data_IF_361349549876
#
_entry.id   IF_361349549876
#
_cell.length_a   1.000
_cell.length_b   1.000
_cell.length_c   1.000
_cell.angle_alpha   90.00
_cell.angle_beta   90.00
_cell.angle_gamma   90.00
#
_symmetry.space_group_name_H-M   'P 1'
#
loop_
_entity.id
_entity.type
_entity.pdbx_description
1 polymer ?
#
# COMPACT_ATOMS: atom_id res chain seq x y z
N UNK A 1 -7.96 26.17 28.34
CA UNK A 1 -7.10 25.75 27.35
C UNK A 1 -7.61 25.87 25.99
N UNK A 2 -7.24 26.25 25.06
CA UNK A 2 -7.85 26.50 23.65
C UNK A 2 -6.98 24.50 23.55
N UNK A 3 -8.49 24.31 22.96
CA UNK A 3 -8.04 23.01 22.28
C UNK A 3 -7.34 23.17 20.60
N UNK A 4 -6.40 22.46 20.93
CA UNK A 4 -5.80 22.35 19.53
C UNK A 4 -6.72 21.96 18.29
N UNK A 5 -6.83 22.86 17.49
CA UNK A 5 -8.10 22.65 16.38
C UNK A 5 -7.30 21.97 14.99
N UNK A 6 -5.87 21.25 15.30
CA UNK A 6 -5.09 20.64 14.51
C UNK A 6 -3.60 20.00 15.19
N UNK A 7 -4.05 18.62 14.29
CA UNK A 7 -2.74 17.67 14.72
C UNK A 7 -1.96 17.65 13.09
N UNK A 8 -0.78 16.85 13.51
CA UNK A 8 -0.12 16.15 12.65
C UNK A 8 -0.38 14.88 12.09
N UNK A 9 -0.50 13.98 10.70
CA UNK A 9 -0.53 12.71 10.63
C UNK A 9 0.16 12.82 9.70
N UNK A 10 0.91 11.64 9.90
CA UNK A 10 2.33 11.51 8.57
C UNK A 10 2.12 9.80 8.01
N UNK A 11 2.06 9.89 6.94
CA UNK A 11 2.27 8.43 6.24
C UNK A 11 3.55 8.24 5.22
N UNK A 12 4.43 7.66 6.51
CA UNK A 12 5.99 7.58 6.06
C UNK A 12 6.52 6.07 5.72
N UNK A 13 6.56 6.04 4.11
CA UNK A 13 7.20 5.34 2.82
C UNK A 13 8.41 5.40 3.26
N UNK A 14 9.22 3.85 2.46
CA UNK A 14 10.77 4.00 2.01
C UNK A 14 10.95 4.84 1.36
N UNK A 15 10.20 5.29 0.42
CA UNK A 15 10.94 6.51 -0.63
C UNK A 15 10.33 7.82 -0.66
N UNK A 16 9.39 7.90 0.34
CA UNK A 16 8.33 9.01 0.26
C UNK A 16 7.81 9.08 2.13
N UNK A 17 7.62 10.33 2.49
CA UNK A 17 7.38 11.04 3.85
C UNK A 17 5.99 11.89 3.04
N UNK A 18 5.21 12.05 3.08
CA UNK A 18 3.82 12.27 3.48
C UNK A 18 3.26 12.91 4.44
N UNK A 19 2.99 14.42 5.13
CA UNK A 19 2.90 15.26 6.18
C UNK A 19 1.40 15.65 5.97
N UNK A 20 0.78 15.52 6.78
CA UNK A 20 -1.25 15.90 6.79
C UNK A 20 -1.26 16.96 7.76
N UNK A 21 -1.65 18.18 7.61
CA UNK A 21 -2.09 19.07 8.85
C UNK A 21 -4.07 18.75 8.60
N UNK A 22 -4.15 18.12 9.75
CA UNK A 22 -5.21 17.84 9.70
C UNK A 22 -6.51 18.05 11.15
N UNK A 23 -7.21 18.75 10.85
CA UNK A 23 -8.60 19.34 11.64
C UNK A 23 -8.90 17.93 12.54
N UNK A 24 -8.70 18.02 14.11
CA UNK A 24 -9.42 17.17 14.96
C UNK A 24 -10.65 16.27 15.10
N UNK A 25 -11.16 17.53 14.89
CA UNK A 25 -13.00 17.19 14.51
C UNK A 25 -13.20 16.40 13.44
N UNK A 26 -12.73 17.43 12.41
CA UNK A 26 -13.43 16.50 10.92
C UNK A 26 -12.66 15.80 10.39
N UNK A 27 -11.55 15.70 10.91
CA UNK A 27 -10.49 15.11 9.92
C UNK A 27 -9.97 15.28 8.77
N UNK A 28 -10.72 16.49 8.13
CA UNK A 28 -10.11 17.38 7.16
C UNK A 28 -8.95 17.47 6.99
N UNK A 29 -8.30 17.71 5.58
CA UNK A 29 -6.80 17.90 5.44
C UNK A 29 -7.18 18.92 5.12
N UNK A 30 -6.24 20.09 5.75
CA UNK A 30 -5.69 21.58 5.52
C UNK A 30 -4.87 21.80 4.65
N UNK A 31 -3.82 21.16 5.02
CA UNK A 31 -2.52 21.33 3.95
C UNK A 31 -1.71 19.96 4.02
N UNK A 32 -0.71 19.69 3.24
CA UNK A 32 -0.31 18.41 2.79
C UNK A 32 1.34 19.21 3.19
N UNK A 33 2.68 18.48 3.16
CA UNK A 33 3.57 18.42 2.77
C UNK A 33 4.62 17.07 2.01
N UNK A 34 5.53 17.11 1.63
CA UNK A 34 6.02 15.78 1.34
C UNK A 34 7.81 16.09 1.79
N UNK A 35 8.36 14.86 2.01
CA UNK A 35 9.65 15.08 2.41
C UNK A 35 10.23 13.63 2.03
N UNK A 36 11.85 13.07 2.57
CA UNK A 36 12.39 12.40 2.41
C UNK A 36 11.65 11.21 2.71
N UNK A 37 12.08 9.89 2.12
CA UNK A 37 11.56 8.40 2.98
C UNK A 37 12.18 8.03 3.65
N UNK A 38 12.35 7.08 4.52
CA UNK A 38 12.95 6.57 5.93
C UNK A 38 14.32 5.97 5.52
N UNK A 39 14.73 5.86 3.72
CA UNK A 39 16.01 5.22 3.44
C UNK A 39 16.76 6.40 3.29
N UNK A 40 16.32 7.60 3.29
CA UNK A 40 17.29 9.08 3.05
C UNK A 40 17.22 9.38 4.34
N UNK A 41 17.04 9.48 5.47
CA UNK A 41 16.64 9.85 6.83
C UNK A 41 17.48 8.83 6.98
N UNK A 42 18.64 9.30 8.72
CA UNK A 42 19.24 9.14 9.83
C UNK A 42 17.73 8.84 11.39
N UNK A 43 17.71 8.13 11.99
CA UNK A 43 16.86 7.64 12.79
C UNK A 43 16.99 9.09 13.80
N UNK A 44 18.04 9.55 13.80
CA UNK A 44 18.38 10.78 15.29
C UNK A 44 17.81 12.11 14.24
N UNK A 45 18.26 12.03 13.50
CA UNK A 45 17.94 13.37 12.59
C UNK A 45 16.19 13.53 12.24
N UNK A 46 15.34 12.50 12.43
CA UNK A 46 13.88 12.55 12.21
C UNK A 46 12.95 14.03 12.86
N UNK A 47 13.53 14.11 14.70
CA UNK A 47 12.76 15.05 14.99
C UNK A 47 12.90 16.28 14.50
N UNK A 48 14.03 16.79 14.05
CA UNK A 48 14.65 17.86 13.61
C UNK A 48 14.09 17.97 12.41
N UNK A 49 14.14 17.18 11.39
CA UNK A 49 13.58 17.26 10.04
C UNK A 49 12.08 17.70 10.12
N UNK A 50 11.29 16.92 11.10
CA UNK A 50 10.02 16.90 11.48
C UNK A 50 9.71 18.10 11.73
N UNK A 51 10.35 18.77 12.61
CA UNK A 51 10.49 20.30 13.23
C UNK A 51 10.68 21.05 11.96
N UNK A 52 11.30 20.66 11.29
CA UNK A 52 11.80 21.99 9.97
C UNK A 52 10.56 21.81 8.74
N UNK A 53 9.72 20.45 8.46
CA UNK A 53 9.12 20.39 7.85
C UNK A 53 7.64 21.04 8.47
N UNK A 54 7.29 21.00 9.67
CA UNK A 54 6.05 21.22 9.84
C UNK A 54 5.96 23.02 10.63
N UNK A 55 7.83 23.41 10.92
CA UNK A 55 7.56 24.80 11.07
C UNK A 55 6.76 25.39 11.12
N UNK A 56 6.11 25.92 9.47
CA UNK A 56 5.15 27.17 9.62
C UNK A 56 3.76 26.83 10.03
N UNK A 57 3.39 25.38 9.86
CA UNK A 57 2.38 24.75 10.74
C UNK A 57 2.62 25.09 11.96
N UNK A 58 3.45 25.01 12.88
CA UNK A 58 3.32 25.39 14.19
C UNK A 58 3.40 26.56 14.73
N UNK A 59 3.66 27.69 13.30
CA UNK A 59 3.81 28.90 14.04
C UNK A 59 2.80 29.51 13.97
N UNK A 60 1.39 29.03 13.13
CA UNK A 60 0.10 29.04 12.83
C UNK A 60 -0.71 28.84 13.41
N UNK A 61 -0.69 27.34 13.97
CA UNK A 61 -1.70 26.81 14.60
C UNK A 61 -1.06 26.24 15.82
N UNK A 62 -2.05 25.84 16.56
CA UNK A 62 -1.76 25.40 18.41
C UNK A 62 -2.19 24.07 18.47
N UNK A 63 -0.39 23.50 17.46
CA UNK A 63 -0.05 21.61 17.25
C UNK A 63 0.23 21.19 18.78
N UNK A 64 -0.10 19.76 19.34
CA UNK A 64 0.38 19.19 20.30
C UNK A 64 0.89 17.92 19.91
N UNK A 65 0.05 17.23 19.47
CA UNK A 65 -0.05 16.02 18.99
C UNK A 65 0.84 15.68 17.04
N UNK A 66 1.37 14.47 17.35
CA UNK A 66 1.57 13.69 15.91
C UNK A 66 1.42 12.21 16.11
N UNK A 67 0.62 11.59 15.06
CA UNK A 67 0.84 10.29 14.72
C UNK A 67 1.12 9.89 12.96
N UNK A 68 2.04 9.03 13.30
CA UNK A 68 2.72 8.29 12.02
C UNK A 68 2.68 6.57 11.72
N UNK A 69 2.71 6.55 10.64
CA UNK A 69 2.19 5.62 10.10
C UNK A 69 3.24 4.79 8.96
N UNK A 70 3.49 3.57 8.55
CA UNK A 70 4.64 3.06 7.28
C UNK A 70 6.16 2.95 8.48
N UNK A 71 7.08 2.91 7.40
CA UNK A 71 8.54 2.49 7.76
C UNK A 71 8.79 3.58 8.88
N UNK A 72 8.46 4.41 9.36
CA UNK A 72 9.12 5.22 10.44
C UNK A 72 8.68 4.60 11.40
N UNK A 73 7.75 3.73 11.77
CA UNK A 73 7.70 2.51 13.25
C UNK A 73 8.70 1.45 12.76
N UNK A 74 9.64 1.29 11.86
CA UNK A 74 10.55 -0.04 12.06
C UNK A 74 11.55 0.54 12.32
N UNK A 75 12.61 -0.89 12.60
CA UNK A 75 14.01 -1.13 13.29
C UNK A 75 14.71 0.02 12.32
N UNK A 76 14.65 0.42 11.27
CA UNK A 76 15.14 1.14 10.54
C UNK A 76 14.69 2.86 10.64
N UNK A 77 13.87 2.96 11.33
CA UNK A 77 13.01 3.90 11.51
C UNK A 77 12.87 4.50 12.81
N UNK A 78 12.56 5.77 13.14
CA UNK A 78 12.23 6.59 14.58
C UNK A 78 11.94 5.44 15.46
N UNK A 79 11.67 4.69 16.11
CA UNK A 79 11.43 3.68 16.61
C UNK A 79 10.82 2.41 16.41
N UNK A 80 11.19 1.09 16.78
CA UNK A 80 10.53 0.29 16.85
C UNK A 80 9.29 -0.10 17.19
N UNK A 81 8.21 0.08 16.37
CA UNK A 81 6.55 0.18 16.85
C UNK A 81 6.03 -1.52 17.21
N UNK A 82 6.55 -2.57 16.89
CA UNK A 82 6.50 -3.69 16.80
C UNK A 82 4.98 -3.85 15.91
N UNK A 83 4.81 -5.13 16.06
CA UNK A 83 3.57 -5.79 15.11
C UNK A 83 3.08 -6.23 16.14
N UNK A 84 0.94 -6.09 15.46
CA UNK A 84 0.10 -7.27 16.54
C UNK A 84 -0.22 -8.26 15.13
N UNK A 85 -0.71 -9.20 16.13
CA UNK A 85 -1.11 -10.42 15.21
C UNK A 85 -2.38 -10.81 15.05
N UNK A 86 -2.70 -11.17 13.45
CA UNK A 86 -3.77 -11.65 13.10
C UNK A 86 -4.25 -12.66 13.43
N UNK A 87 -5.49 -13.00 13.57
CA UNK A 87 -6.59 -12.13 13.18
C UNK A 87 -6.94 -10.79 14.07
N UNK A 88 -6.98 -9.99 13.31
CA UNK A 88 -6.87 -8.44 14.13
C UNK A 88 -7.94 -7.39 13.87
N UNK A 89 -8.87 -7.12 14.73
CA UNK A 89 -9.82 -5.80 14.74
C UNK A 89 -8.47 -4.34 14.56
N UNK A 90 -8.38 -3.87 13.18
CA UNK A 90 -7.58 -2.48 13.06
C UNK A 90 -7.97 -1.43 14.21
N UNK A 91 -8.83 -1.50 15.08
CA UNK A 91 -9.14 -0.38 15.77
C UNK A 91 -7.96 -0.47 17.30
N UNK A 92 -7.82 -2.51 17.52
CA UNK A 92 -7.30 -2.05 18.70
C UNK A 92 -5.80 -1.95 18.57
N UNK A 93 -5.50 -1.16 17.19
CA UNK A 93 -3.96 -0.94 17.10
C UNK A 93 -3.88 0.62 18.09
N UNK A 94 -4.61 1.30 18.05
CA UNK A 94 -5.26 2.87 19.18
C UNK A 94 -4.50 2.12 20.58
N UNK A 95 -4.36 0.99 21.21
CA UNK A 95 -4.06 0.79 22.47
C UNK A 95 -2.73 0.51 22.18
N UNK A 96 -1.87 0.41 21.18
CA UNK A 96 -0.57 0.24 21.60
C UNK A 96 0.50 0.75 20.35
N UNK A 97 -0.12 2.16 20.32
CA UNK A 97 0.75 3.40 19.85
C UNK A 97 2.11 3.50 20.36
N UNK A 98 3.51 3.47 19.73
CA UNK A 98 4.59 3.52 20.45
C UNK A 98 4.70 5.18 20.46
N UNK A 99 5.51 5.56 21.55
CA UNK A 99 5.95 6.87 21.68
C UNK A 99 7.68 7.13 21.47
N UNK A 100 7.62 7.53 20.41
CA UNK A 100 9.37 7.78 19.97
C UNK A 100 10.01 8.55 20.58
N UNK A 101 11.31 8.51 21.02
CA UNK A 101 12.12 8.71 21.84
C UNK A 101 11.96 10.00 21.10
N UNK A 102 12.91 11.32 22.00
CA UNK A 102 13.24 12.86 21.69
C UNK A 102 11.89 13.46 20.87
N UNK A 103 10.92 12.79 20.91
CA UNK A 103 9.90 13.74 20.13
C UNK A 103 9.42 15.28 21.27
N UNK A 104 9.81 16.38 19.56
CA UNK A 104 9.28 17.65 20.30
C UNK A 104 8.01 17.90 20.65
N UNK A 105 7.06 16.96 20.77
CA UNK A 105 5.58 17.10 20.44
C UNK A 105 5.02 15.99 20.94
N UNK A 106 3.78 15.55 21.78
CA UNK A 106 3.75 14.22 21.89
C UNK A 106 3.38 13.77 20.08
N UNK A 107 4.37 12.45 20.14
CA UNK A 107 4.28 11.67 18.93
C UNK A 107 4.20 10.53 19.02
N UNK A 108 3.00 9.83 17.96
CA UNK A 108 2.99 8.01 18.29
C UNK A 108 3.06 7.37 17.12
N UNK A 109 3.71 6.67 16.88
CA UNK A 109 3.72 5.82 15.99
C UNK A 109 2.72 4.48 15.91
N UNK A 110 2.03 3.82 14.80
CA UNK A 110 1.14 2.83 14.77
C UNK A 110 1.81 1.46 14.17
N UNK A 111 1.56 1.01 15.06
CA UNK A 111 2.60 -0.69 14.79
C UNK A 111 2.01 -1.25 13.44
N UNK A 112 2.84 -1.94 13.13
CA UNK A 112 2.49 -3.23 11.80
C UNK A 112 1.62 -3.74 12.20
N UNK A 113 1.08 -5.13 11.26
CA UNK A 113 0.36 -6.03 11.64
C UNK A 113 1.02 -7.32 11.07
N UNK A 114 1.17 -8.33 11.70
CA UNK A 114 1.72 -10.04 11.28
C UNK A 114 0.78 -11.09 11.46
N UNK A 115 0.97 -12.00 10.19
CA UNK A 115 0.19 -13.23 10.21
C UNK A 115 0.86 -13.80 9.92
N UNK A 116 0.38 -15.55 9.72
CA UNK A 116 0.78 -16.74 9.11
C UNK A 116 -0.20 -16.14 8.01
N UNK A 117 0.75 -16.60 6.99
CA UNK A 117 -0.20 -16.35 5.56
C UNK A 117 -0.60 -17.58 5.20
N UNK A 118 -1.71 -17.46 4.15
CA UNK A 118 -2.28 -18.80 3.77
C UNK A 118 -0.89 -19.92 3.10
N UNK A 119 0.23 -19.42 2.87
CA UNK A 119 1.75 -20.38 2.86
C UNK A 119 1.98 -20.90 3.94
N UNK A 120 1.39 -20.68 5.09
CA UNK A 120 1.90 -20.87 6.11
C UNK A 120 3.00 -20.32 6.65
N UNK A 121 3.81 -19.49 6.27
CA UNK A 121 4.89 -18.45 6.69
C UNK A 121 4.58 -17.54 7.28
N UNK A 122 5.21 -16.69 8.05
CA UNK A 122 4.96 -15.38 8.60
C UNK A 122 5.22 -14.18 7.26
N UNK A 123 4.11 -13.30 7.58
CA UNK A 123 4.14 -12.24 6.77
C UNK A 123 3.87 -10.72 7.73
N UNK A 124 4.12 -9.99 7.19
CA UNK A 124 3.92 -8.08 7.57
C UNK A 124 3.67 -7.42 6.91
N UNK A 125 3.07 -6.59 7.28
CA UNK A 125 2.94 -5.02 6.68
C UNK A 125 2.83 -4.13 7.67
N UNK A 126 3.00 -3.13 7.40
CA UNK A 126 3.40 -1.46 7.70
C UNK A 126 2.95 -0.67 6.92
N UNK A 127 1.89 0.15 7.48
CA UNK A 127 1.40 1.73 6.61
C UNK A 127 0.10 1.42 5.77
N UNK A 128 -0.13 -0.45 5.28
CA UNK A 128 -1.10 -0.84 4.52
C UNK A 128 -2.25 -0.57 5.88
N UNK A 129 -2.15 -1.19 7.17
CA UNK A 129 -3.02 -1.50 8.20
C UNK A 129 -4.03 -0.13 8.28
N UNK A 130 -3.55 0.97 8.13
CA UNK A 130 -4.11 2.16 8.43
C UNK A 130 -4.82 2.78 6.87
N UNK A 131 -4.47 2.19 5.74
CA UNK A 131 -5.28 2.46 4.91
C UNK A 131 -6.52 0.96 4.93
N UNK A 132 -6.36 0.43 5.26
CA UNK A 132 -7.14 -0.87 5.46
C UNK A 132 -8.32 -0.53 6.07
N UNK A 133 -7.80 0.21 7.44
CA UNK A 133 -9.21 1.06 8.39
C UNK A 133 -9.57 2.01 7.55
N UNK A 134 -8.90 2.91 6.80
CA UNK A 134 -9.75 3.75 6.00
C UNK A 134 -10.82 3.18 5.44
N UNK A 135 -10.87 2.04 4.42
CA UNK A 135 -11.16 1.36 3.85
C UNK A 135 -12.95 0.87 4.24
N UNK A 136 -12.42 0.26 6.00
CA UNK A 136 -13.90 -0.10 6.22
C UNK A 136 -14.66 1.34 6.71
N UNK A 137 -14.04 2.28 7.14
CA UNK A 137 -14.70 3.81 7.52
C UNK A 137 -15.64 3.98 5.88
N UNK A 138 -14.64 4.28 5.24
CA UNK A 138 -15.09 4.45 3.91
C UNK A 138 -16.45 3.61 3.04
N UNK A 139 -15.98 2.42 3.59
CA UNK A 139 -16.99 1.19 2.97
C UNK A 139 -17.50 0.56 3.53
N UNK A 140 -18.71 0.95 4.87
CA UNK A 140 -19.26 -0.07 5.51
C UNK A 140 -19.86 -1.23 5.41
N UNK A 141 -19.91 -1.90 3.93
CA UNK A 141 -20.10 -3.09 3.78
C UNK A 141 -18.67 -4.21 3.90
N UNK A 142 -17.64 -3.63 4.06
CA UNK A 142 -16.57 -4.42 4.59
C UNK A 142 -16.71 -4.96 5.81
N UNK A 143 -17.60 -4.25 6.85
CA UNK A 143 -17.76 -4.42 8.06
C UNK A 143 -18.88 -6.23 8.29
N UNK A 144 -19.24 -6.82 6.81
CA UNK A 144 -20.12 -7.36 6.79
C UNK A 144 -19.84 -8.96 5.73
N UNK A 145 -19.14 -9.89 6.25
CA UNK A 145 -19.23 -10.74 4.95
C UNK A 145 -17.77 -11.05 4.81
N UNK A 146 -17.12 -11.72 3.75
CA UNK A 146 -15.61 -11.74 3.56
C UNK A 146 -15.25 -11.10 2.29
N UNK A 147 -14.04 -10.25 2.49
CA UNK A 147 -13.56 -9.74 0.85
C UNK A 147 -12.41 -9.68 1.10
N UNK A 148 -11.81 -9.63 0.06
CA UNK A 148 -10.42 -9.61 -0.70
C UNK A 148 -10.02 -8.45 -1.25
N UNK A 149 -8.84 -7.77 -0.21
CA UNK A 149 -8.54 -6.37 -0.68
C UNK A 149 -7.17 -6.54 -1.29
N UNK A 150 -6.95 -5.81 -2.31
CA UNK A 150 -5.42 -5.68 -2.87
C UNK A 150 -4.78 -4.21 -2.57
N UNK A 151 -4.20 -4.22 -1.77
CA UNK A 151 -2.69 -2.84 -1.96
C UNK A 151 -1.56 -3.36 -2.86
N UNK A 152 -1.89 -2.43 -3.93
CA UNK A 152 -0.56 -2.80 -4.67
C UNK A 152 0.35 -1.75 -4.47
N UNK A 153 1.81 -2.33 -4.97
CA UNK A 153 2.79 -1.09 -4.49
C UNK A 153 4.19 -1.88 -4.98
N UNK A 154 5.66 -1.61 -4.14
CA UNK A 154 6.38 -2.44 -4.51
C UNK A 154 6.32 -3.97 -3.83
N UNK A 155 5.66 -4.14 -2.96
CA UNK A 155 5.14 -5.45 -2.41
C UNK A 155 3.68 -4.99 -2.23
N UNK A 156 3.55 -6.05 -2.80
CA UNK A 156 1.42 -6.02 -2.80
C UNK A 156 1.45 -6.88 -1.65
N UNK A 157 -0.17 -6.38 -1.34
CA UNK A 157 -0.51 -7.00 -0.15
C UNK A 157 -1.97 -7.39 -0.43
N UNK A 158 -2.09 -8.77 -0.60
CA UNK A 158 -3.53 -9.35 -0.64
C UNK A 158 -4.21 -9.70 0.67
N UNK A 159 -5.25 -9.02 1.29
CA UNK A 159 -5.77 -9.04 2.08
C UNK A 159 -6.74 -9.85 2.88
N UNK A 160 -7.59 -10.87 3.32
CA UNK A 160 -8.57 -10.99 3.72
C UNK A 160 -9.14 -10.85 5.08
N UNK A 161 -10.26 -9.80 4.26
CA UNK A 161 -10.77 -9.46 5.27
C UNK A 161 -12.31 -10.05 5.73
N UNK A 162 -12.75 -10.52 7.09
CA UNK A 162 -14.08 -11.16 7.77
C UNK A 162 -14.46 -10.12 8.47
N UNK A 163 -15.86 -9.49 8.21
CA UNK A 163 -16.60 -8.73 9.26
C UNK A 163 -15.80 -7.74 10.16
N UNK A 164 -15.08 -7.30 8.96
CA UNK A 164 -14.38 -6.09 9.58
C UNK A 164 -12.81 -6.55 9.81
N UNK A 165 -12.10 -7.77 9.92
CA UNK A 165 -11.27 -8.03 10.94
C UNK A 165 -10.22 -8.78 9.88
N UNK A 166 -8.95 -8.10 9.90
CA UNK A 166 -8.11 -8.78 8.87
C UNK A 166 -7.89 -10.11 9.37
N UNK A 167 -8.15 -10.97 8.49
CA UNK A 167 -7.96 -12.25 8.89
C UNK A 167 -6.63 -13.15 8.74
N UNK A 168 -5.95 -12.69 7.42
CA UNK A 168 -4.87 -12.84 7.27
C UNK A 168 -4.02 -12.55 6.29
N UNK A 169 -3.37 -12.09 5.61
CA UNK A 169 -2.16 -11.57 4.35
C UNK A 169 -1.24 -12.44 3.40
N UNK A 170 -0.97 -11.72 2.45
CA UNK A 170 0.09 -12.53 1.71
C UNK A 170 0.37 -11.62 0.71
N UNK A 171 2.01 -11.33 0.92
CA UNK A 171 2.66 -10.49 -0.02
C UNK A 171 3.50 -10.71 -1.09
N UNK A 172 3.07 -10.38 -2.41
CA UNK A 172 4.17 -10.71 -3.89
C UNK A 172 4.53 -9.34 -3.59
N UNK A 173 5.75 -9.78 -4.20
CA UNK A 173 7.02 -8.93 -4.87
C UNK A 173 6.55 -8.14 -6.11
N UNK A 174 5.45 -8.11 -6.49
CA UNK A 174 5.50 -7.23 -8.01
C UNK A 174 6.34 -6.02 -8.46
N UNK A 175 5.86 -5.18 -7.82
CA UNK A 175 6.43 -3.50 -7.92
C UNK A 175 7.89 -4.25 -8.01
N UNK A 176 8.42 -4.66 -7.19
CA UNK A 176 9.90 -4.98 -7.50
C UNK A 176 10.15 -6.03 -7.88
N UNK A 177 9.66 -6.86 -8.44
CA UNK A 177 10.37 -7.44 -9.46
C UNK A 177 10.04 -7.04 -10.94
N UNK A 178 9.12 -5.98 -11.35
CA UNK A 178 9.12 -5.54 -12.57
C UNK A 178 9.86 -4.07 -12.89
N UNK A 179 10.16 -3.49 -11.42
CA UNK A 179 11.10 -3.02 -11.36
C UNK A 179 12.54 -3.46 -11.91
N UNK A 180 12.69 -4.26 -10.92
CA UNK A 180 14.17 -4.78 -11.27
C UNK A 180 14.49 -5.81 -12.86
N UNK A 181 13.46 -5.96 -13.12
CA UNK A 181 13.53 -6.75 -14.13
C UNK A 181 13.63 -5.95 -15.92
N UNK A 182 12.98 -4.70 -15.45
CA UNK A 182 12.95 -3.42 -16.34
C UNK A 182 14.44 -2.52 -16.18
N UNK A 183 14.62 -2.77 -15.27
CA UNK A 183 16.12 -1.77 -14.85
C UNK A 183 17.44 -2.79 -15.05
N UNK A 184 17.46 -4.22 -14.81
CA UNK A 184 18.75 -5.34 -15.10
C UNK A 184 18.57 -6.13 -15.60
N UNK A 185 17.77 -6.57 -16.31
CA UNK A 185 17.78 -7.73 -17.17
C UNK A 185 17.59 -7.12 -18.37
N UNK A 186 17.75 -8.66 -19.45
CA UNK A 186 17.67 -8.59 -20.69
C UNK A 186 16.23 -8.60 -20.96
N UNK A 187 15.11 -8.62 -20.54
CA UNK A 187 13.53 -8.64 -20.91
C UNK A 187 13.69 -7.44 -21.33
N UNK A 188 13.43 -6.54 -20.85
CA UNK A 188 13.40 -5.08 -21.43
C UNK A 188 14.55 -4.45 -22.06
N UNK A 189 15.76 -4.92 -22.04
CA UNK A 189 16.79 -4.18 -22.80
C UNK A 189 16.27 -3.36 -24.11
N UNK A 190 16.48 -1.61 -23.99
CA UNK A 190 16.62 -0.90 -25.14
C UNK A 190 15.09 -0.44 -25.01
N UNK A 191 14.04 -0.99 -24.11
CA UNK A 191 12.68 -0.28 -24.04
C UNK A 191 13.07 1.29 -23.66
N UNK A 192 12.54 2.00 -24.80
CA UNK A 192 12.29 3.41 -24.38
C UNK A 192 11.32 3.98 -23.34
N UNK A 193 11.51 4.69 -22.25
CA UNK A 193 10.16 5.34 -21.64
C UNK A 193 9.53 5.76 -22.67
N UNK A 194 8.26 5.17 -23.36
CA UNK A 194 7.39 5.68 -24.09
C UNK A 194 5.89 5.54 -23.41
N UNK A 195 5.14 6.45 -24.28
CA UNK A 195 3.86 6.48 -23.68
C UNK A 195 3.68 5.29 -23.37
N UNK A 196 2.75 4.50 -22.28
CA UNK A 196 2.00 3.06 -21.67
C UNK A 196 0.94 2.79 -23.33
N UNK A 197 1.62 1.85 -23.40
CA UNK A 197 0.71 0.94 -24.84
C UNK A 197 -0.27 0.05 -24.24
N UNK A 198 -1.55 0.11 -23.76
CA UNK A 198 -2.81 -0.44 -23.34
C UNK A 198 -2.85 -1.83 -23.95
N UNK A 199 -2.79 -1.89 -25.42
CA UNK A 199 -2.57 -2.94 -26.18
C UNK A 199 -1.98 -4.06 -25.66
N UNK A 200 -0.46 -3.70 -25.27
CA UNK A 200 0.96 -4.86 -25.09
C UNK A 200 0.44 -5.35 -23.27
N UNK A 201 0.08 -4.12 -22.71
CA UNK A 201 -0.65 -4.63 -21.70
C UNK A 201 -1.23 -5.48 -21.17
N UNK A 202 -2.64 -5.32 -22.24
CA UNK A 202 -3.62 -6.21 -22.40
C UNK A 202 -3.05 -7.86 -22.87
N UNK A 203 -2.44 -7.97 -23.99
CA UNK A 203 -1.85 -8.64 -24.08
C UNK A 203 -0.93 -10.45 -23.29
N UNK A 204 -0.54 -9.08 -22.35
CA UNK A 204 0.80 -9.50 -21.09
C UNK A 204 -0.29 -9.98 -20.40
N UNK A 205 -1.44 -9.55 -19.94
CA UNK A 205 -2.78 -9.90 -19.15
C UNK A 205 -3.35 -11.16 -19.44
N UNK A 206 -3.93 -11.68 -21.04
CA UNK A 206 -4.38 -12.66 -21.27
C UNK A 206 -3.23 -13.47 -21.32
N UNK A 207 -1.93 -13.56 -22.06
CA UNK A 207 -0.87 -14.55 -22.12
C UNK A 207 -0.92 -15.20 -20.38
N UNK A 208 -1.03 -14.65 -19.20
CA UNK A 208 -1.04 -15.16 -18.34
C UNK A 208 -2.34 -15.83 -18.01
N UNK A 209 -3.31 -15.75 -18.53
CA UNK A 209 -4.64 -16.70 -17.93
C UNK A 209 -4.46 -17.71 -18.75
N UNK A 210 -4.23 -17.88 -20.22
CA UNK A 210 -4.01 -18.67 -21.23
C UNK A 210 -2.81 -19.80 -20.84
N UNK A 211 -1.60 -19.61 -19.81
CA UNK A 211 -0.99 -20.35 -19.43
C UNK A 211 -0.93 -21.13 -17.82
N UNK A 212 -2.13 -21.11 -17.33
CA UNK A 212 -2.35 -21.03 -15.69
C UNK A 212 -1.39 -22.01 -15.42
N UNK A 213 -1.34 -23.07 -15.61
CA UNK A 213 -0.69 -24.04 -15.42
C UNK A 213 1.02 -24.08 -15.51
N UNK A 214 1.32 -23.20 -16.27
CA UNK A 214 3.33 -22.44 -16.43
C UNK A 214 2.97 -21.44 -15.46
N UNK A 215 4.82 -22.11 -15.16
CA UNK A 215 4.62 -21.08 -13.82
C UNK A 215 5.47 -19.79 -14.17
N UNK A 216 5.44 -18.31 -13.55
CA UNK A 216 5.64 -17.16 -14.03
C UNK A 216 6.94 -17.20 -14.86
N UNK A 217 8.05 -17.73 -13.78
CA UNK A 217 9.52 -17.50 -14.38
C UNK A 217 9.85 -18.34 -15.90
N UNK A 218 8.87 -18.72 -16.25
CA UNK A 218 8.75 -19.51 -17.66
C UNK A 218 8.19 -18.19 -18.81
N UNK A 219 7.39 -18.00 -18.15
CA UNK A 219 6.32 -16.73 -18.87
C UNK A 219 7.18 -15.51 -19.01
N UNK A 220 7.94 -15.01 -18.14
CA UNK A 220 8.83 -13.86 -18.20
C UNK A 220 9.61 -13.39 -19.45
N UNK A 221 10.02 -15.07 -19.81
CA UNK A 221 11.07 -14.79 -20.69
C UNK A 221 10.63 -14.72 -22.62
N UNK A 222 8.79 -14.93 -21.89
CA UNK A 222 8.52 -14.57 -23.56
C UNK A 222 8.57 -12.49 -23.28
N UNK A 223 8.78 -12.24 -22.91
CA UNK A 223 9.23 -11.08 -23.14
C UNK A 223 10.28 -10.93 -23.93
N UNK A 224 11.05 -11.46 -23.92
CA UNK A 224 12.47 -11.35 -24.59
C UNK A 224 12.29 -11.69 -26.04
N UNK A 225 12.00 -13.19 -25.89
CA UNK A 225 11.64 -13.96 -26.93
C UNK A 225 10.69 -13.75 -28.27
N UNK A 226 9.65 -12.64 -27.87
CA UNK A 226 8.53 -12.27 -28.66
C UNK A 226 9.45 -11.33 -29.00
N UNK A 227 10.09 -10.37 -28.45
CA UNK A 227 10.67 -9.38 -29.50
C UNK A 227 11.41 -9.80 -30.46
N UNK A 228 12.09 -10.81 -30.00
CA UNK A 228 13.53 -11.80 -30.65
C UNK A 228 12.99 -12.34 -32.20
N UNK A 229 11.37 -12.55 -32.18
CA UNK A 229 10.51 -13.02 -33.30
C UNK A 229 10.02 -12.19 -33.68
N UNK A 230 10.14 -10.66 -33.29
CA UNK A 230 9.53 -9.51 -34.11
C UNK A 230 7.77 -10.12 -33.68
N UNK A 231 7.18 -10.35 -32.44
CA UNK A 231 6.16 -10.55 -32.20
C UNK A 231 5.72 -9.54 -31.27
N UNK A 232 6.75 -8.90 -30.74
CA UNK A 232 6.57 -7.61 -29.26
C UNK A 232 7.59 -6.62 -29.77
N UNK A 233 7.33 -5.34 -29.95
CA UNK A 233 7.79 -4.05 -30.01
C UNK A 233 8.90 -4.10 -29.23
N UNK A 234 10.26 -3.75 -29.24
CA UNK A 234 10.83 -3.39 -28.16
C UNK A 234 10.82 -2.21 -26.93
N UNK A 235 9.69 -1.16 -27.84
CA UNK A 235 9.28 0.11 -26.65
C UNK A 235 8.25 -0.67 -26.34
N UNK A 236 7.31 -1.42 -26.35
CA UNK A 236 5.80 -2.37 -26.14
C UNK A 236 6.46 -3.23 -24.37
N UNK A 237 8.07 -3.71 -24.60
CA UNK A 237 8.10 -4.86 -23.50
C UNK A 237 8.05 -4.36 -22.19
N UNK A 238 8.08 -3.30 -21.98
CA UNK A 238 7.27 -2.74 -20.51
C UNK A 238 6.09 -3.31 -20.29
N UNK A 239 5.30 -2.99 -20.87
CA UNK A 239 3.78 -2.87 -20.69
C UNK A 239 3.33 -4.35 -21.12
N UNK A 240 3.69 -5.06 -21.63
CA UNK A 240 3.68 -6.89 -21.51
C UNK A 240 4.00 -7.48 -20.46
N UNK A 241 5.52 -6.90 -20.30
CA UNK A 241 5.56 -7.34 -18.94
C UNK A 241 5.01 -7.15 -17.27
N UNK A 242 4.59 -6.03 -17.53
CA UNK A 242 3.62 -5.41 -16.09
C UNK A 242 2.37 -6.24 -16.74
N UNK A 243 1.56 -5.96 -17.56
CA UNK A 243 0.33 -6.88 -17.92
C UNK A 243 0.99 -8.50 -17.03
N UNK A 244 1.73 -9.09 -17.56
CA UNK A 244 2.17 -10.72 -17.21
C UNK A 244 2.43 -10.67 -16.04
N UNK A 245 3.34 -9.93 -15.37
CA UNK A 245 3.05 -9.61 -13.59
C UNK A 245 1.81 -9.21 -13.15
N UNK A 246 1.50 -8.89 -13.23
CA UNK A 246 -0.07 -7.68 -13.02
C UNK A 246 -1.51 -8.87 -12.80
N UNK A 247 -1.31 -9.72 -14.13
CA UNK A 247 -2.30 -10.81 -14.27
C UNK A 247 -1.73 -12.02 -13.90
N UNK A 248 -0.81 -12.27 -13.32
CA UNK A 248 -0.20 -13.99 -12.64
C UNK A 248 -0.83 -13.23 -10.97
N UNK A 249 -0.46 -12.22 -10.80
CA UNK A 249 -0.84 -11.87 -9.42
C UNK A 249 -2.20 -11.86 -8.90
N UNK A 250 -3.05 -11.67 -9.76
CA UNK A 250 -4.60 -10.95 -9.29
C UNK A 250 -5.09 -12.48 -9.81
N UNK A 251 -4.72 -13.40 -10.22
CA UNK A 251 -5.29 -15.16 -10.76
C UNK A 251 -4.88 -15.85 -9.58
N UNK A 252 -3.34 -15.81 -9.19
CA UNK A 252 -2.90 -16.55 -8.18
C UNK A 252 -3.31 -16.34 -6.59
N UNK A 253 -4.19 -14.76 -6.71
CA UNK A 253 -3.99 -14.15 -4.54
C UNK A 253 -5.82 -14.76 -5.24
N UNK A 254 -6.19 -14.68 -6.22
CA UNK A 254 -7.43 -15.22 -6.31
C UNK A 254 -8.26 -16.75 -5.90
N UNK A 255 -6.84 -17.61 -6.76
CA UNK A 255 -6.88 -19.08 -6.44
C UNK A 255 -6.70 -19.16 -5.04
N UNK A 256 -5.53 -18.73 -4.36
CA UNK A 256 -5.50 -18.82 -3.22
C UNK A 256 -6.61 -18.30 -2.06
N UNK A 257 -7.12 -17.26 -2.35
CA UNK A 257 -8.25 -16.50 -1.14
C UNK A 257 -9.53 -17.48 -2.19
N UNK A 258 -9.63 -18.44 -2.59
CA UNK A 258 -11.46 -18.86 -3.56
C UNK A 258 -12.17 -18.80 -2.78
N UNK A 259 -11.95 -19.07 -1.27
CA UNK A 259 -12.79 -19.36 -0.14
C UNK A 259 -13.73 -18.27 0.44
N UNK A 260 -12.72 -16.77 0.18
CA UNK A 260 -13.07 -15.25 0.45
C UNK A 260 -13.51 -14.32 -1.22
N UNK A 261 -13.20 -15.11 -1.80
CA UNK A 261 -14.02 -14.13 -3.38
C UNK A 261 -15.28 -14.63 -3.29
N UNK A 262 -16.23 -15.31 -2.94
CA UNK A 262 -17.30 -15.64 -3.32
C UNK A 262 -18.36 -14.37 -3.60
N UNK A 263 -18.50 -13.89 -4.35
CA UNK A 263 -19.96 -12.98 -5.16
C UNK A 263 -19.02 -11.76 -4.92
N UNK A 264 -17.80 -11.00 -4.97
CA UNK A 264 -18.12 -9.41 -4.45
C UNK A 264 -16.63 -9.23 -5.28
N UNK A 265 -16.52 -7.67 -5.68
CA UNK A 265 -15.41 -7.39 -6.25
C UNK A 265 -14.12 -7.47 -5.05
N UNK A 266 -13.03 -7.56 -5.74
CA UNK A 266 -11.93 -7.04 -5.21
C UNK A 266 -11.62 -5.49 -5.36
N UNK A 267 -11.22 -5.31 -3.49
CA UNK A 267 -10.78 -3.60 -3.25
C UNK A 267 -9.82 -3.66 -3.93
N UNK A 268 -9.23 -2.73 -4.43
CA UNK A 268 -7.78 -2.30 -5.13
C UNK A 268 -7.89 -0.94 -4.30
N UNK A 269 -6.77 -1.12 -3.64
CA UNK A 269 -6.01 0.46 -2.88
C UNK A 269 -4.98 0.85 -3.23
N UNK A 270 -4.82 2.28 -4.27
CA UNK A 270 -3.71 2.54 -4.79
C UNK A 270 -3.92 3.96 -4.76
N UNK A 271 -2.90 4.34 -5.71
CA UNK A 271 -3.25 5.54 -6.43
C UNK A 271 -3.72 5.34 -7.73
N UNK A 272 -4.04 6.28 -8.45
CA UNK A 272 -4.79 6.29 -9.69
C UNK A 272 -4.06 5.09 -10.70
N UNK A 273 -2.74 5.26 -10.79
CA UNK A 273 -1.90 4.84 -12.27
C UNK A 273 -1.73 3.47 -11.93
N UNK A 274 -1.64 2.79 -10.43
CA UNK A 274 -2.08 0.96 -10.47
C UNK A 274 -3.08 1.01 -9.92
N UNK A 275 -4.21 1.67 -9.47
CA UNK A 275 -5.36 1.36 -9.51
C UNK A 275 -5.92 1.19 -11.21
N UNK A 276 -5.81 1.94 -12.01
CA UNK A 276 -5.99 1.67 -13.43
C UNK A 276 -5.58 0.37 -14.43
N UNK A 277 -4.25 0.08 -13.77
CA UNK A 277 -3.64 -0.84 -13.82
C UNK A 277 -4.68 -2.23 -13.66
N UNK A 278 -4.67 -2.37 -12.07
CA UNK A 278 -5.33 -3.60 -11.90
C UNK A 278 -6.62 -3.43 -12.29
N UNK A 279 -7.70 -2.82 -12.27
CA UNK A 279 -9.03 -2.17 -13.03
C UNK A 279 -8.85 -3.09 -14.19
N UNK A 280 -7.92 -2.56 -15.27
CA UNK A 280 -7.83 -3.15 -16.66
C UNK A 280 -6.98 -4.33 -16.76
N UNK A 281 -6.49 -4.98 -15.83
CA UNK A 281 -6.31 -6.55 -15.50
C UNK A 281 -7.36 -7.12 -15.30
N UNK A 282 -8.00 -6.91 -14.30
CA UNK A 282 -9.50 -7.57 -13.55
C UNK A 282 -10.41 -7.53 -14.70
N UNK A 283 -10.96 -6.57 -15.53
CA UNK A 283 -11.45 -6.73 -16.78
C UNK A 283 -11.28 -7.39 -17.68
N UNK A 284 -10.10 -7.77 -17.90
CA UNK A 284 -9.83 -9.08 -19.27
C UNK A 284 -9.76 -10.13 -18.39
N UNK A 285 -9.85 -10.18 -17.27
CA UNK A 285 -10.31 -11.72 -16.45
C UNK A 285 -10.79 -12.20 -16.10
N UNK A 286 -11.93 -11.79 -16.09
CA UNK A 286 -13.69 -11.53 -15.59
C UNK A 286 -13.44 -11.02 -14.55
N UNK A 287 -12.39 -10.48 -13.18
CA UNK A 287 -12.31 -10.50 -12.25
C UNK A 287 -13.12 -9.25 -11.72
N UNK A 288 -14.06 -8.67 -11.50
CA UNK A 288 -14.69 -7.13 -11.00
C UNK A 288 -13.66 -6.82 -9.88
N UNK A 289 -13.33 -5.61 -10.14
CA UNK A 289 -12.63 -4.64 -9.21
C UNK A 289 -13.46 -3.19 -8.89
N UNK A 290 -12.65 -2.78 -7.35
CA UNK A 290 -13.62 -1.62 -7.15
C UNK A 290 -12.26 -1.12 -6.46
N UNK A 291 -12.30 0.31 -7.00
CA UNK A 291 -10.88 1.24 -7.28
C UNK A 291 -10.86 2.15 -5.66
N UNK A 292 -10.12 2.58 -4.29
CA UNK A 292 -10.53 3.35 -3.86
C UNK A 292 -8.90 4.06 -3.50
N UNK A 293 -8.96 5.27 -3.57
CA UNK A 293 -7.53 6.12 -3.46
C UNK A 293 -6.55 5.69 -2.17
N UNK A 294 -5.68 5.61 -1.93
CA UNK A 294 -4.77 4.82 -1.05
C UNK A 294 -4.60 5.87 -0.26
N UNK A 295 -4.14 7.20 -0.36
CA UNK A 295 -3.94 8.30 0.27
C UNK A 295 -5.00 9.18 1.62
N UNK A 296 -6.47 9.02 0.95
CA UNK A 296 -7.24 9.14 0.86
C UNK A 296 -7.51 8.45 2.33
N UNK A 297 -7.35 7.30 2.06
CA UNK A 297 -7.97 6.14 3.14
C UNK A 297 -6.51 5.85 4.24
N UNK A 298 -4.89 5.96 4.00
CA UNK A 298 -4.16 6.16 4.79
C UNK A 298 -4.53 7.52 5.53
N UNK A 299 -5.16 8.77 5.15
CA UNK A 299 -5.41 9.61 6.24
C UNK A 299 -6.49 9.30 7.00
N UNK A 300 -7.82 8.81 6.70
CA UNK A 300 -8.58 8.49 7.35
C UNK A 300 -8.78 7.54 8.46
N UNK A 301 -7.81 6.03 8.46
CA UNK A 301 -7.69 5.48 8.72
C UNK A 301 -6.70 6.06 10.14
N UNK A 302 -5.46 6.86 10.22
CA UNK A 302 -4.60 7.50 10.89
C UNK A 302 -5.67 8.73 11.39
N UNK A 303 -7.11 9.26 10.96
CA UNK A 303 -7.67 9.73 11.90
C UNK A 303 -8.05 9.22 12.80
N UNK A 304 -9.22 8.07 12.50
CA UNK A 304 -9.60 6.85 13.06
C UNK A 304 -8.58 6.51 14.49
N UNK A 305 -7.28 6.72 14.72
CA UNK A 305 -6.79 5.89 15.46
C UNK A 305 -6.38 6.95 16.09
N UNK A 306 -6.27 8.56 16.03
CA UNK A 306 -5.59 9.53 16.51
C UNK A 306 -7.08 9.47 17.35
N UNK A 307 -8.63 9.72 17.10
CA UNK A 307 -9.83 9.83 17.41
C UNK A 307 -9.85 8.87 18.75
N UNK A 308 -9.73 7.49 18.76
CA UNK A 308 -9.68 6.37 19.90
C UNK A 308 -8.49 6.67 20.36
N UNK A 309 -7.59 7.44 20.37
CA UNK A 309 -6.08 7.12 21.41
C UNK A 309 -6.45 8.37 21.67
N UNK A 310 -7.27 9.07 21.38
CA UNK A 310 -8.00 10.95 22.25
C UNK A 310 -8.98 10.66 22.84
N UNK A 311 -9.68 9.66 22.79
CA UNK A 311 -11.04 9.16 23.45
C UNK A 311 -11.98 10.55 23.09
N UNK A 312 -12.26 10.53 21.65
CA UNK A 312 -12.57 11.88 21.13
C UNK A 312 -13.99 11.09 20.27
#
# INVERSE_FOLDING_TARGET
>A
MNQANFYIAGDWGTSNLRLYLVDTISGQCAATKSGPGISQVNANEIPDLLARLCEPWLQQHNISYSIYCGMVGSTIGWADAGYLDCPLDLNSLANKLCSPPNANMRSQIIPGVRCNSPTGATDVMRGEETQILGAIQKSPELLFGKHLLCLPGTHNKWVALKDGVVESFITSVCGELFSSLTKHSVLTRGATTSEFDKQYFIDGVIRSSEQRRTDLIHLLFETRSRQLGGQLPQKASADFLSGLIIGRDLLGACDLYSQVRLNTSVKIIADSSLSDLYALAGDQLDIPTDCLDGQELSRMGIHSLYRAANAL
#
